data_IF_546443413607
#
_entry.id   IF_546443413607
#
_cell.length_a   1.000
_cell.length_b   1.000
_cell.length_c   1.000
_cell.angle_alpha   90.00
_cell.angle_beta   90.00
_cell.angle_gamma   90.00
#
_symmetry.space_group_name_H-M   'P 1'
#
loop_
_entity.id
_entity.type
_entity.pdbx_description
1 polymer ?
#
# COMPACT_ATOMS: atom_id res chain seq x y z
N UNK A 1 -0.03 -1.28 22.52
CA UNK A 1 1.15 -0.50 21.74
C UNK A 1 1.77 -1.42 20.39
N UNK A 2 0.58 -2.53 19.71
CA UNK A 2 1.08 -3.31 18.67
C UNK A 2 0.31 -2.52 17.53
N UNK A 3 -1.09 -2.24 17.94
CA UNK A 3 -2.16 -1.60 17.43
C UNK A 3 -1.69 -0.31 16.71
N UNK A 4 -0.63 0.63 17.66
CA UNK A 4 -0.88 1.94 17.20
C UNK A 4 0.03 1.69 15.77
N UNK A 5 1.41 0.76 15.69
CA UNK A 5 2.20 0.81 14.47
C UNK A 5 1.80 -0.04 13.59
N UNK A 6 0.36 -0.89 13.52
CA UNK A 6 -0.25 -1.01 12.76
C UNK A 6 -1.19 -0.06 12.18
N UNK A 7 -1.91 0.93 12.46
CA UNK A 7 -2.37 2.23 12.42
C UNK A 7 -1.44 3.44 11.33
N UNK A 8 -0.56 3.01 11.69
CA UNK A 8 0.63 3.80 11.20
C UNK A 8 0.92 3.46 9.89
N UNK A 9 0.95 2.12 9.35
CA UNK A 9 0.56 1.99 8.09
C UNK A 9 -0.06 2.32 7.00
N UNK A 10 -1.57 2.60 7.62
CA UNK A 10 -2.71 3.31 7.22
C UNK A 10 -2.29 4.74 6.82
N UNK A 11 -1.66 5.64 8.22
CA UNK A 11 -1.51 7.04 8.12
C UNK A 11 -0.16 6.89 7.30
N UNK A 12 0.72 6.29 6.54
CA UNK A 12 1.84 6.14 5.61
C UNK A 12 1.42 5.89 4.44
N UNK A 13 0.74 5.56 4.44
CA UNK A 13 -0.28 5.14 2.84
C UNK A 13 -1.07 6.40 2.41
N UNK A 14 -2.02 6.81 3.90
CA UNK A 14 -2.56 8.39 3.30
C UNK A 14 -2.09 9.08 3.37
N UNK A 15 -0.55 9.71 3.67
CA UNK A 15 0.53 10.73 3.40
C UNK A 15 1.61 10.43 2.46
N UNK A 16 1.74 9.45 2.30
CA UNK A 16 2.50 9.03 1.08
C UNK A 16 3.77 8.92 1.24
N UNK A 17 3.78 8.89 2.79
CA UNK A 17 5.26 8.52 3.28
C UNK A 17 5.62 7.01 3.21
N UNK A 18 6.84 7.24 2.53
CA UNK A 18 6.89 5.60 1.72
C UNK A 18 8.43 4.87 2.42
N UNK A 19 9.01 5.83 3.45
CA UNK A 19 9.67 5.95 4.27
C UNK A 19 9.56 5.52 5.58
N UNK A 20 8.39 5.86 6.57
CA UNK A 20 7.75 5.33 7.30
C UNK A 20 7.15 3.97 7.00
N UNK A 21 6.37 4.09 6.42
CA UNK A 21 5.85 2.42 5.52
C UNK A 21 7.05 1.69 5.44
N UNK A 22 7.90 1.70 5.12
CA UNK A 22 9.34 0.88 4.60
C UNK A 22 9.39 0.90 6.28
N UNK A 23 9.94 1.53 7.56
CA UNK A 23 10.05 0.86 8.29
C UNK A 23 8.99 0.37 9.40
N UNK A 24 7.94 1.01 9.32
CA UNK A 24 6.56 -0.01 9.34
C UNK A 24 6.89 -1.55 9.53
N UNK A 25 7.15 -1.63 7.86
CA UNK A 25 6.99 -3.24 7.28
C UNK A 25 8.39 -3.38 7.48
N UNK A 26 9.29 -2.96 7.80
CA UNK A 26 10.89 -3.87 8.44
C UNK A 26 10.59 -4.10 9.68
N UNK A 27 9.71 -3.35 10.81
CA UNK A 27 9.54 -3.86 12.12
C UNK A 27 8.94 -5.05 12.07
N UNK A 28 7.48 -5.07 11.05
CA UNK A 28 6.96 -6.39 11.32
C UNK A 28 7.28 -7.38 10.60
N UNK A 29 8.29 -7.37 9.78
CA UNK A 29 8.60 -8.33 9.19
C UNK A 29 9.94 -8.92 10.05
N UNK A 30 10.64 -8.36 11.26
CA UNK A 30 11.02 -8.95 11.96
C UNK A 30 10.80 -10.21 12.49
N UNK A 31 11.40 -11.35 12.73
CA UNK A 31 11.10 -12.52 12.90
C UNK A 31 10.60 -12.31 14.31
N UNK A 32 9.24 -13.44 14.28
CA UNK A 32 8.24 -13.62 15.67
C UNK A 32 7.67 -13.15 16.00
N UNK A 33 7.51 -11.94 14.83
CA UNK A 33 6.20 -10.66 15.29
C UNK A 33 4.91 -11.45 15.08
N UNK A 34 3.99 -10.74 16.22
CA UNK A 34 2.37 -11.27 15.81
C UNK A 34 1.83 -10.50 15.50
N UNK A 35 2.60 -9.65 15.17
CA UNK A 35 1.39 -8.59 14.52
C UNK A 35 1.33 -8.10 13.16
N UNK A 36 1.36 -9.28 12.00
CA UNK A 36 0.72 -9.88 11.06
C UNK A 36 -0.42 -10.77 11.16
N UNK A 37 -0.80 -11.29 12.31
CA UNK A 37 -2.04 -12.53 12.26
C UNK A 37 -2.86 -11.26 13.18
N UNK A 38 -2.50 -10.59 14.07
CA UNK A 38 -3.06 -9.18 14.39
C UNK A 38 -3.84 -8.57 12.96
N UNK A 39 -3.14 -7.62 11.86
CA UNK A 39 -3.45 -7.65 10.86
C UNK A 39 -5.29 -8.67 10.34
N UNK A 40 -4.19 -10.21 9.90
CA UNK A 40 -5.30 -10.89 9.51
C UNK A 40 -6.45 -11.09 10.44
N UNK A 41 -6.60 -11.09 11.94
CA UNK A 41 -7.89 -10.98 12.70
C UNK A 41 -8.39 -9.83 12.75
N UNK A 42 -8.03 -8.51 12.17
CA UNK A 42 -8.61 -7.71 12.08
C UNK A 42 -9.22 -7.62 10.94
N UNK A 43 -10.33 -7.52 10.22
CA UNK A 43 -11.14 -7.52 8.88
C UNK A 43 -11.12 -6.12 8.65
N UNK A 44 -11.80 -5.08 9.45
CA UNK A 44 -11.76 -3.61 9.07
C UNK A 44 -10.27 -2.99 9.00
N UNK A 45 -9.01 -3.31 9.75
CA UNK A 45 -8.03 -3.07 9.76
C UNK A 45 -7.35 -3.18 8.07
N UNK A 46 -7.60 -4.56 7.66
CA UNK A 46 -7.19 -4.87 6.55
C UNK A 46 -7.70 -4.59 5.31
N UNK A 47 -9.10 -4.46 5.22
CA UNK A 47 -9.75 -3.63 4.47
C UNK A 47 -9.49 -2.07 4.39
N UNK A 48 -8.99 -1.77 5.41
CA UNK A 48 -8.51 -0.57 5.49
C UNK A 48 -7.26 0.02 5.14
N UNK A 49 -6.19 -1.21 4.82
CA UNK A 49 -5.06 -0.88 4.31
C UNK A 49 -5.07 -1.17 3.06
N UNK A 50 -5.63 -1.93 2.30
CA UNK A 50 -5.72 -2.36 1.08
C UNK A 50 -6.19 -1.34 0.20
N UNK A 51 -7.61 -0.79 0.53
CA UNK A 51 -8.12 0.49 -0.24
C UNK A 51 -7.00 1.41 -0.03
N UNK A 52 -6.67 1.75 1.33
CA UNK A 52 -5.55 2.89 1.17
C UNK A 52 -4.61 2.58 0.31
N UNK A 53 -3.67 1.19 -0.21
CA UNK A 53 -2.62 0.52 -0.76
C UNK A 53 -3.13 1.30 -2.32
N UNK A 54 -4.19 0.67 -2.65
CA UNK A 54 -4.93 1.36 -4.14
C UNK A 54 -5.09 2.48 -4.34
N UNK A 55 -5.27 3.33 -3.03
CA UNK A 55 -5.61 4.61 -3.59
C UNK A 55 -3.95 4.71 -3.75
N UNK A 56 -2.98 4.90 -3.42
CA UNK A 56 -1.91 5.35 -3.01
C UNK A 56 -0.40 4.69 -4.49
N UNK A 57 -1.56 3.43 -4.99
CA UNK A 57 -0.70 3.05 -6.13
C UNK A 57 -0.93 3.92 -7.39
N UNK A 58 -2.25 4.22 -7.33
CA UNK A 58 -2.78 4.95 -8.75
C UNK A 58 -2.07 6.49 -8.16
N UNK A 59 -2.35 7.22 -6.69
CA UNK A 59 -1.51 8.44 -6.61
C UNK A 59 -0.04 8.40 -7.40
N UNK A 60 0.80 7.50 -7.21
CA UNK A 60 2.26 7.53 -7.96
C UNK A 60 1.82 7.45 -9.26
N UNK A 61 0.84 6.77 -9.64
CA UNK A 61 0.88 6.74 -11.11
C UNK A 61 0.41 8.02 -11.98
N UNK A 62 -0.42 9.00 -11.23
CA UNK A 62 -1.26 10.27 -11.42
C UNK A 62 0.25 10.85 -11.78
N UNK A 63 1.48 11.08 -11.22
CA UNK A 63 2.43 12.26 -10.56
C UNK A 63 3.37 11.77 -11.04
N UNK A 64 3.46 10.26 -12.09
CA UNK A 64 4.15 9.79 -12.81
C UNK A 64 5.89 9.52 -12.20
N UNK A 65 5.35 9.07 -10.50
CA UNK A 65 6.11 8.44 -9.61
C UNK A 65 6.54 6.88 -9.87
N UNK A 66 6.99 6.69 -11.22
CA UNK A 66 7.27 5.05 -11.19
C UNK A 66 8.46 4.29 -10.25
N UNK A 67 9.44 4.89 -10.02
CA UNK A 67 10.23 4.35 -8.76
C UNK A 67 9.54 4.22 -7.51
N UNK A 68 8.46 4.94 -6.75
CA UNK A 68 7.62 4.88 -5.69
C UNK A 68 6.29 3.96 -6.10
N UNK A 69 5.68 4.00 -7.14
CA UNK A 69 5.14 2.69 -7.35
C UNK A 69 5.78 1.24 -7.74
N UNK A 70 6.50 1.54 -8.17
CA UNK A 70 7.18 -0.10 -8.18
C UNK A 70 7.76 -0.18 -6.65
N UNK A 71 8.04 0.49 -5.85
CA UNK A 71 8.46 0.31 -4.14
C UNK A 71 7.34 -0.08 -3.91
N UNK A 72 6.34 0.58 -3.96
CA UNK A 72 5.09 0.13 -3.32
C UNK A 72 4.42 -1.39 -3.75
N UNK A 73 4.48 -1.06 -4.89
CA UNK A 73 4.19 -3.17 -5.34
C UNK A 73 5.14 -3.83 -4.75
N UNK A 74 6.71 -3.60 -4.33
CA UNK A 74 7.45 -4.87 -3.98
C UNK A 74 6.73 -5.14 -2.44
N UNK A 75 5.98 -4.05 -2.17
CA UNK A 75 5.49 -4.42 -0.89
C UNK A 75 4.05 -5.40 -0.62
N UNK A 76 3.45 -5.20 -1.69
CA UNK A 76 2.38 -5.93 -1.68
C UNK A 76 2.48 -7.48 -1.22
N UNK A 77 3.70 -8.05 -1.39
CA UNK A 77 3.67 -9.35 -1.04
C UNK A 77 4.32 -9.27 0.46
N UNK A 78 4.34 -8.49 1.19
CA UNK A 78 5.12 -8.32 2.90
C UNK A 78 3.21 -8.09 3.30
N UNK A 79 2.31 -7.54 2.97
CA UNK A 79 1.30 -7.45 3.07
C UNK A 79 -0.07 -8.62 2.59
N UNK A 80 1.02 -9.81 1.75
CA UNK A 80 -0.21 -10.48 1.03
C UNK A 80 -1.15 -9.96 0.65
N UNK A 81 -1.08 -8.83 -0.47
CA UNK A 81 -1.83 -8.18 -1.38
C UNK A 81 -1.78 -8.35 -2.71
N UNK A 82 -2.90 -9.48 -2.86
CA UNK A 82 -3.03 -9.73 -4.15
C UNK A 82 -3.15 -8.64 -5.10
N UNK A 83 -2.01 -7.80 -5.89
CA UNK A 83 -2.61 -6.63 -6.85
C UNK A 83 -3.34 -7.32 -7.91
N UNK A 84 -4.55 -6.88 -7.85
CA UNK A 84 -6.08 -6.89 -8.98
C UNK A 84 -5.86 -5.24 -9.64
N UNK A 85 -5.74 -5.04 -10.75
CA UNK A 85 -5.28 -3.92 -11.19
C UNK A 85 -7.02 -3.02 -11.42
N UNK A 86 -8.20 -3.97 -11.53
CA UNK A 86 -9.76 -3.50 -11.09
C UNK A 86 -10.03 -2.76 -10.00
N UNK A 87 -8.86 -2.97 -8.82
CA UNK A 87 -9.38 -2.13 -7.67
C UNK A 87 -8.22 -0.83 -7.56
N UNK A 88 -7.38 -0.89 -8.55
CA UNK A 88 -6.85 0.57 -8.45
C UNK A 88 -7.52 1.84 -9.15
N UNK A 89 -8.09 2.78 -8.46
CA UNK A 89 -9.08 3.35 -8.79
C UNK A 89 -8.63 4.39 -10.11
N UNK A 90 -9.52 4.52 -10.65
CA UNK A 90 -8.99 5.74 -12.06
C UNK A 90 -8.28 5.10 -13.00
N UNK A 91 -8.24 3.87 -13.18
CA UNK A 91 -7.24 2.67 -13.92
C UNK A 91 -7.60 3.03 -15.34
N UNK A 92 -8.71 3.36 -15.91
CA UNK A 92 -9.17 3.75 -17.41
C UNK A 92 -8.47 4.94 -17.79
N UNK A 93 -9.10 6.11 -16.69
CA UNK A 93 -8.72 7.67 -17.13
C UNK A 93 -7.25 7.45 -17.30
N UNK A 94 -6.36 6.54 -16.49
CA UNK A 94 -4.80 7.05 -16.22
C UNK A 94 -4.03 6.28 -17.59
N UNK A 95 -5.07 4.93 -17.99
CA UNK A 95 -4.65 4.28 -18.77
C UNK A 95 -4.70 5.00 -20.60
N UNK A 96 -5.65 5.73 -20.75
CA UNK A 96 -6.31 6.57 -21.91
C UNK A 96 -4.92 7.53 -21.55
N UNK A 97 -4.97 8.26 -20.68
CA UNK A 97 -3.80 9.60 -20.48
C UNK A 97 -2.32 9.36 -20.90
N UNK A 98 -1.88 8.09 -20.87
CA UNK A 98 -1.06 7.36 -21.34
C UNK A 98 -0.56 7.14 -22.40
N UNK A 99 -1.99 6.59 -23.23
CA UNK A 99 -1.81 5.75 -24.64
C UNK A 99 -2.08 7.19 -25.53
N UNK A 100 -2.78 8.63 -24.86
CA UNK A 100 -3.06 9.46 -25.81
C UNK A 100 -1.88 10.52 -25.70
N UNK A 101 -1.04 10.14 -24.68
CA UNK A 101 0.22 11.58 -24.49
C UNK A 101 1.27 10.74 -25.18
N UNK A 102 1.08 9.29 -25.23
CA UNK A 102 2.54 8.61 -26.12
C UNK A 102 2.23 8.40 -27.30
#
# INVERSE_FOLDING_TARGET
MAFVKIEKIVESLKSGDLLELERVFLYLMKDNNPYLSEIDSNKSLREQIEINFYIRLNRFLEIGNFGYFKRLLDFSDKLDIFIDINKIPKRIEFISKIHLDG
#
